data_IF_568444102466
#
_entry.id   IF_568444102466
#
_cell.length_a   1.000
_cell.length_b   1.000
_cell.length_c   1.000
_cell.angle_alpha   90.00
_cell.angle_beta   90.00
_cell.angle_gamma   90.00
#
_symmetry.space_group_name_H-M   'P 1'
#
loop_
_entity.id
_entity.type
_entity.pdbx_description
1 polymer ?
#
# COMPACT_ATOMS: atom_id res chain seq x y z
N UNK A 1 -17.90 -30.04 -2.36
CA UNK A 1 -17.79 -29.26 -2.98
C UNK A 1 -16.17 -28.40 -3.53
N UNK A 2 -15.56 -28.70 -3.99
CA UNK A 2 -14.75 -27.89 -4.20
C UNK A 2 -14.98 -26.36 -4.64
N UNK A 3 -14.80 -25.38 -4.31
CA UNK A 3 -14.92 -23.94 -4.58
C UNK A 3 -13.78 -23.87 -5.31
N UNK A 4 -14.14 -23.72 -6.80
CA UNK A 4 -13.31 -23.24 -8.00
C UNK A 4 -13.04 -21.69 -7.25
N UNK A 5 -11.82 -22.06 -7.09
CA UNK A 5 -11.02 -20.49 -6.50
C UNK A 5 -10.67 -19.50 -8.02
N UNK A 6 -11.58 -18.82 -8.64
CA UNK A 6 -11.64 -18.53 -9.77
C UNK A 6 -10.91 -17.07 -9.14
N UNK A 7 -9.68 -16.94 -10.16
CA UNK A 7 -8.36 -16.05 -10.17
C UNK A 7 -9.06 -14.60 -10.03
N UNK A 8 -8.58 -13.47 -9.31
CA UNK A 8 -9.57 -12.46 -9.31
C UNK A 8 -9.31 -11.30 -10.65
N UNK A 9 -8.21 -11.89 -11.88
CA UNK A 9 -8.60 -11.51 -13.26
C UNK A 9 -9.50 -11.95 -14.02
N UNK A 10 -9.68 -13.07 -13.62
CA UNK A 10 -10.82 -13.89 -14.22
C UNK A 10 -12.62 -13.02 -13.92
N UNK A 11 -12.67 -12.91 -12.56
CA UNK A 11 -13.72 -12.05 -11.86
C UNK A 11 -13.60 -10.64 -12.58
N UNK A 12 -12.63 -10.24 -12.27
CA UNK A 12 -12.47 -8.57 -12.90
C UNK A 12 -12.91 -8.51 -14.60
N UNK A 13 -11.96 -9.71 -15.33
CA UNK A 13 -12.37 -9.74 -16.60
C UNK A 13 -14.09 -9.94 -16.98
N UNK A 14 -14.83 -11.26 -16.13
CA UNK A 14 -16.20 -11.16 -16.84
C UNK A 14 -17.17 -9.96 -16.22
N UNK A 15 -16.76 -8.81 -15.46
CA UNK A 15 -17.27 -8.23 -14.78
C UNK A 15 -17.26 -6.83 -15.50
N UNK A 16 -15.87 -6.48 -16.02
CA UNK A 16 -15.63 -5.58 -17.00
C UNK A 16 -16.22 -5.71 -18.18
N UNK A 17 -16.18 -6.90 -19.21
CA UNK A 17 -16.74 -7.47 -20.44
C UNK A 17 -18.45 -7.19 -20.25
N UNK A 18 -18.86 -7.75 -19.10
CA UNK A 18 -20.39 -7.39 -18.74
C UNK A 18 -20.85 -6.31 -19.01
N UNK A 19 -20.20 -5.48 -18.26
CA UNK A 19 -20.59 -3.60 -18.52
C UNK A 19 -20.38 -3.04 -19.86
N UNK A 20 -18.77 -3.45 -20.31
CA UNK A 20 -18.82 -2.69 -21.55
C UNK A 20 -20.00 -3.46 -22.52
N UNK A 21 -20.40 -4.48 -22.49
CA UNK A 21 -21.37 -5.09 -23.18
C UNK A 21 -23.03 -4.32 -23.16
N UNK A 22 -23.40 -4.08 -22.09
CA UNK A 22 -24.63 -3.68 -21.63
C UNK A 22 -24.61 -2.29 -21.71
N UNK A 23 -23.74 -1.21 -21.67
CA UNK A 23 -23.23 0.09 -22.10
C UNK A 23 -23.69 0.25 -23.34
N UNK A 24 -22.99 -0.67 -24.18
CA UNK A 24 -22.68 -0.57 -25.41
C UNK A 24 -24.15 -0.83 -26.18
N UNK A 25 -25.03 -1.97 -25.68
CA UNK A 25 -25.91 -2.26 -26.74
C UNK A 25 -27.07 -1.12 -25.73
N UNK A 26 -26.90 -0.48 -25.03
CA UNK A 26 -28.13 0.55 -24.53
C UNK A 26 -27.72 1.41 -24.99
N UNK A 27 -26.48 1.77 -25.22
CA UNK A 27 -26.24 3.61 -26.36
C UNK A 27 -26.64 2.92 -27.27
N UNK A 28 -26.45 1.95 -28.09
CA UNK A 28 -27.06 1.43 -29.30
C UNK A 28 -28.19 1.81 -29.78
N UNK A 29 -29.40 1.05 -28.64
CA UNK A 29 -30.75 1.23 -28.62
C UNK A 29 -31.33 2.81 -28.53
N UNK A 30 -30.34 2.98 -27.87
CA UNK A 30 -30.94 4.61 -27.83
C UNK A 30 -30.77 5.44 -28.98
N UNK A 31 -29.97 5.65 -29.80
CA UNK A 31 -29.32 6.08 -30.56
C UNK A 31 -30.69 5.43 -31.99
N UNK A 32 -30.15 4.04 -32.04
CA UNK A 32 -31.56 3.49 -32.84
C UNK A 32 -32.83 4.50 -32.87
N UNK A 33 -33.61 4.24 -31.27
CA UNK A 33 -34.71 4.81 -30.99
C UNK A 33 -35.10 6.64 -31.40
N UNK A 34 -33.93 7.50 -31.09
CA UNK A 34 -33.55 8.35 -30.64
C UNK A 34 -33.54 8.71 -32.71
N UNK A 35 -33.17 8.18 -33.45
CA UNK A 35 -33.21 8.61 -35.02
C UNK A 35 -34.29 8.07 -35.41
N UNK A 36 -34.84 6.74 -35.03
CA UNK A 36 -36.49 6.43 -35.19
C UNK A 36 -37.39 7.31 -34.57
N UNK A 37 -37.68 7.88 -33.89
CA UNK A 37 -38.31 9.19 -33.47
C UNK A 37 -38.01 10.44 -34.22
N UNK A 38 -36.88 10.42 -34.98
CA UNK A 38 -36.73 11.97 -35.46
C UNK A 38 -37.23 11.92 -36.45
N UNK A 39 -36.91 10.96 -37.65
CA UNK A 39 -37.42 10.54 -39.02
C UNK A 39 -38.60 10.12 -39.16
N UNK A 40 -39.44 9.66 -37.68
CA UNK A 40 -40.74 9.68 -38.32
C UNK A 40 -41.42 11.50 -38.15
N UNK A 41 -40.66 11.96 -36.77
CA UNK A 41 -41.52 13.35 -37.04
C UNK A 41 -41.36 14.09 -37.84
N UNK A 42 -40.34 14.05 -39.10
CA UNK A 42 -39.32 14.70 -39.77
C UNK A 42 -40.82 14.03 -41.65
N UNK A 43 -41.43 13.35 -41.40
CA UNK A 43 -42.52 12.61 -42.30
C UNK A 43 -44.15 13.40 -41.73
N UNK A 44 -44.38 13.88 -40.39
CA UNK A 44 -44.93 14.11 -39.90
C UNK A 44 -45.16 15.62 -40.27
N UNK A 45 -44.03 16.36 -40.06
CA UNK A 45 -43.78 17.72 -40.23
C UNK A 45 -44.14 17.84 -42.16
N UNK A 46 -43.38 16.87 -43.21
CA UNK A 46 -43.41 17.22 -44.34
C UNK A 46 -44.65 17.00 -44.78
N UNK A 47 -45.84 15.75 -44.03
CA UNK A 47 -46.99 15.77 -44.69
C UNK A 47 -48.17 16.96 -44.04
N UNK A 48 -47.43 17.45 -42.85
CA UNK A 48 -48.39 18.73 -42.30
C UNK A 48 -48.07 19.43 -43.56
N UNK A 49 -46.86 19.88 -43.78
CA UNK A 49 -46.64 21.39 -44.45
C UNK A 49 -47.19 20.82 -45.68
N UNK A 50 -47.47 19.66 -46.57
CA UNK A 50 -47.95 19.52 -47.49
C UNK A 50 -49.27 19.80 -47.41
N UNK A 51 -49.83 19.43 -46.59
CA UNK A 51 -51.50 19.33 -46.11
C UNK A 51 -52.15 20.53 -45.83
N UNK A 52 -51.36 21.58 -45.22
CA UNK A 52 -51.75 23.38 -45.22
C UNK A 52 -51.52 23.67 -46.51
N UNK A 53 -51.12 23.62 -47.00
CA UNK A 53 -50.48 24.13 -48.95
C UNK A 53 -51.78 23.64 -49.87
N UNK A 54 -52.23 22.27 -49.56
CA UNK A 54 -53.37 22.09 -49.91
C UNK A 54 -54.44 22.56 -49.32
N UNK A 55 -54.78 22.78 -48.14
CA UNK A 55 -55.84 23.41 -48.12
C UNK A 55 -55.96 24.92 -48.04
N UNK A 56 -54.76 25.43 -48.53
CA UNK A 56 -54.75 27.06 -48.80
C UNK A 56 -55.28 27.23 -50.33
N UNK A 57 -54.76 26.13 -51.15
CA UNK A 57 -55.28 26.44 -52.44
C UNK A 57 -56.65 25.81 -53.06
N UNK A 58 -57.36 25.34 -51.72
CA UNK A 58 -59.13 24.95 -52.34
C UNK A 58 -59.04 24.46 -53.20
N UNK A 59 -58.76 23.23 -53.98
CA UNK A 59 -58.64 22.39 -55.42
C UNK A 59 -60.00 22.40 -55.77
N UNK A 60 -60.85 23.19 -56.47
CA UNK A 60 -61.91 22.96 -57.30
C UNK A 60 -61.87 22.71 -58.58
N UNK A 61 -60.90 22.71 -59.44
CA UNK A 61 -61.06 22.48 -60.45
C UNK A 61 -59.39 21.88 -61.20
N UNK A 62 -59.38 21.56 -62.46
CA UNK A 62 -58.02 20.77 -62.75
C UNK A 62 -56.96 22.13 -62.31
N UNK A 63 -57.35 22.98 -63.60
CA UNK A 63 -56.54 24.21 -63.11
C UNK A 63 -55.80 24.70 -61.45
N UNK A 64 -56.56 24.50 -60.74
CA UNK A 64 -56.04 24.49 -58.83
C UNK A 64 -55.72 23.18 -59.20
N UNK A 65 -55.39 22.63 -59.62
CA UNK A 65 -55.03 21.50 -58.72
C UNK A 65 -53.42 21.25 -59.97
N UNK A 66 -53.73 21.42 -61.15
CA UNK A 66 -52.28 21.69 -62.14
C UNK A 66 -51.43 22.97 -61.23
N UNK A 67 -51.84 24.05 -60.70
CA UNK A 67 -51.42 25.34 -60.92
C UNK A 67 -50.36 24.74 -59.37
N UNK A 68 -51.42 24.36 -58.47
CA UNK A 68 -50.87 24.23 -57.01
C UNK A 68 -49.26 22.75 -57.19
N UNK A 69 -49.65 21.57 -58.14
CA UNK A 69 -48.40 20.70 -58.67
C UNK A 69 -47.19 21.69 -59.45
N UNK A 70 -47.64 22.68 -60.18
CA UNK A 70 -46.40 23.31 -60.55
C UNK A 70 -45.96 24.35 -59.76
N UNK A 71 -46.78 24.75 -59.29
CA UNK A 71 -46.02 26.04 -57.87
C UNK A 71 -45.56 25.88 -56.75
N UNK A 72 -46.32 24.44 -56.32
CA UNK A 72 -45.55 24.15 -54.91
C UNK A 72 -43.84 23.86 -54.70
N UNK A 73 -43.37 24.33 -53.82
CA UNK A 73 -42.27 24.02 -53.80
C UNK A 73 -41.66 23.43 -52.73
N UNK A 74 -43.07 22.72 -52.13
CA UNK A 74 -42.43 21.01 -51.19
C UNK A 74 -42.47 19.85 -51.84
N UNK A 75 -41.10 19.02 -51.88
CA UNK A 75 -41.16 18.07 -52.49
C UNK A 75 -42.20 16.99 -51.81
N UNK A 76 -43.14 17.24 -53.45
CA UNK A 76 -43.55 15.81 -53.22
C UNK A 76 -43.67 14.64 -53.73
N UNK A 77 -42.30 14.37 -54.33
CA UNK A 77 -41.64 13.47 -55.42
C UNK A 77 -41.83 11.57 -54.05
N UNK A 78 -42.00 11.92 -52.89
CA UNK A 78 -42.06 10.57 -51.94
C UNK A 78 -43.53 10.46 -51.48
N UNK A 79 -44.50 11.59 -52.31
CA UNK A 79 -45.70 11.81 -51.17
C UNK A 79 -47.25 11.21 -52.47
N UNK A 80 -47.66 10.60 -52.32
CA UNK A 80 -49.02 10.09 -53.09
C UNK A 80 -50.38 10.83 -52.21
N UNK A 81 -50.67 11.82 -53.56
CA UNK A 81 -51.62 12.51 -52.94
C UNK A 81 -53.31 12.64 -53.68
N UNK A 82 -54.31 12.20 -52.95
CA UNK A 82 -55.49 12.26 -53.64
C UNK A 82 -56.40 12.97 -52.77
N UNK A 83 -57.08 13.57 -53.28
CA UNK A 83 -58.00 14.86 -53.40
C UNK A 83 -59.61 14.23 -53.36
N UNK A 84 -60.71 14.27 -52.98
CA UNK A 84 -61.67 14.06 -52.68
C UNK A 84 -62.80 15.49 -52.75
N UNK A 85 -63.39 15.84 -53.97
CA UNK A 85 -64.32 17.07 -53.44
C UNK A 85 -66.15 16.51 -53.42
N UNK A 86 -66.29 16.48 -52.00
CA UNK A 86 -67.48 15.82 -52.21
C UNK A 86 -68.52 17.30 -52.55
N UNK A 87 -68.58 18.98 -52.73
CA UNK A 87 -68.60 19.66 -53.09
C UNK A 87 -69.68 19.00 -54.17
N UNK A 88 -71.44 20.28 -53.78
CA UNK A 88 -72.20 19.70 -55.23
C UNK A 88 -72.28 20.12 -56.12
N UNK A 89 -71.35 21.06 -56.45
CA UNK A 89 -70.98 21.93 -57.47
C UNK A 89 -69.38 21.68 -58.02
N UNK A 90 -68.94 20.35 -57.78
CA UNK A 90 -67.37 20.09 -58.07
C UNK A 90 -67.65 19.45 -59.55
N UNK A 91 -67.04 20.36 -60.58
CA UNK A 91 -66.85 20.23 -61.69
C UNK A 91 -66.37 18.41 -62.19
N UNK A 92 -65.11 17.91 -60.96
CA UNK A 92 -64.09 16.27 -61.12
C UNK A 92 -64.09 16.23 -59.31
N UNK A 93 -64.64 15.67 -58.81
CA UNK A 93 -64.69 14.97 -57.43
C UNK A 93 -63.63 14.37 -57.31
N UNK A 94 -62.27 13.89 -58.18
CA UNK A 94 -61.27 12.99 -57.73
C UNK A 94 -60.28 13.75 -58.13
N UNK A 95 -59.13 14.06 -57.47
CA UNK A 95 -57.54 13.99 -58.33
C UNK A 95 -56.34 13.54 -57.75
N UNK A 96 -55.61 12.97 -58.33
CA UNK A 96 -54.88 12.16 -58.24
C UNK A 96 -53.40 12.77 -58.98
N UNK A 97 -52.28 12.48 -58.12
CA UNK A 97 -50.89 12.93 -58.17
C UNK A 97 -50.39 11.87 -58.74
N UNK A 98 -48.92 11.66 -59.47
CA UNK A 98 -48.74 10.29 -60.28
C UNK A 98 -48.30 9.19 -59.34
N UNK A 99 -49.00 8.54 -60.27
CA UNK A 99 -49.05 6.51 -59.61
C UNK A 99 -49.76 6.57 -58.33
N UNK A 100 -50.42 7.52 -57.54
CA UNK A 100 -51.18 7.61 -56.27
C UNK A 100 -52.55 6.86 -56.47
N UNK A 101 -52.74 6.62 -57.84
CA UNK A 101 -53.96 5.39 -58.49
C UNK A 101 -54.03 4.54 -57.53
N UNK A 102 -52.42 4.07 -58.19
CA UNK A 102 -52.20 2.69 -57.83
C UNK A 102 -51.75 1.91 -56.37
N UNK A 103 -51.46 3.09 -55.50
CA UNK A 103 -51.34 3.16 -54.36
C UNK A 103 -53.27 2.63 -53.60
N UNK A 104 -53.90 3.13 -54.09
CA UNK A 104 -55.48 3.05 -53.96
C UNK A 104 -55.77 1.83 -54.06
N UNK A 105 -55.69 1.14 -55.31
CA UNK A 105 -56.28 0.10 -55.45
C UNK A 105 -55.95 -0.97 -54.75
N UNK A 106 -55.32 -1.27 -53.74
CA UNK A 106 -54.84 -2.07 -52.53
C UNK A 106 -54.53 -1.65 -51.62
N UNK A 107 -55.72 -1.89 -50.57
CA UNK A 107 -55.93 -1.42 -49.22
C UNK A 107 -54.48 -1.88 -48.21
N UNK A 108 -53.55 -0.69 -48.00
CA UNK A 108 -52.87 -0.95 -47.38
C UNK A 108 -52.56 -1.37 -45.95
N UNK A 109 -52.27 -2.43 -45.28
CA UNK A 109 -52.30 -3.22 -43.52
C UNK A 109 -51.40 -2.22 -42.46
N UNK A 110 -52.23 -1.80 -41.66
CA UNK A 110 -51.85 -0.89 -40.56
C UNK A 110 -50.68 -1.77 -39.83
N UNK A 111 -49.53 -0.95 -39.49
CA UNK A 111 -48.20 -1.42 -38.92
C UNK A 111 -49.09 -1.16 -37.21
N UNK A 112 -48.98 -2.66 -36.07
CA UNK A 112 -49.02 -2.68 -35.28
C UNK A 112 -47.84 -1.85 -34.54
N UNK A 113 -48.70 -0.81 -33.46
CA UNK A 113 -47.46 -0.31 -32.54
C UNK A 113 -47.47 1.28 -33.09
N UNK A 114 -47.32 1.32 -34.20
CA UNK A 114 -47.31 2.59 -34.90
C UNK A 114 -48.71 3.60 -35.30
N UNK A 115 -48.46 4.82 -35.26
CA UNK A 115 -49.79 5.39 -34.92
C UNK A 115 -49.64 6.03 -36.69
N UNK A 116 -50.44 5.52 -37.70
CA UNK A 116 -50.69 6.07 -39.61
C UNK A 116 -49.21 5.64 -39.83
N UNK A 117 -48.82 4.24 -39.51
CA UNK A 117 -48.29 4.04 -40.55
C UNK A 117 -48.53 2.58 -41.18
N UNK A 118 -48.67 2.47 -42.32
CA UNK A 118 -48.71 1.23 -42.97
C UNK A 118 -48.00 0.63 -43.85
N UNK A 119 -47.77 -0.73 -44.15
CA UNK A 119 -47.20 -1.43 -45.12
C UNK A 119 -47.92 -1.56 -46.71
N UNK A 120 -47.81 -1.70 -47.43
CA UNK A 120 -47.78 -2.22 -48.35
C UNK A 120 -46.67 -3.23 -49.64
N UNK A 121 -47.08 -4.19 -49.84
CA UNK A 121 -46.24 -4.65 -50.68
C UNK A 121 -45.49 -4.29 -52.02
N UNK A 122 -44.66 -4.02 -52.70
CA UNK A 122 -43.84 -3.62 -53.45
C UNK A 122 -43.42 -1.75 -53.12
N UNK A 123 -44.12 -1.55 -52.59
CA UNK A 123 -44.29 0.04 -52.27
C UNK A 123 -43.41 0.10 -50.57
N UNK A 124 -43.61 -0.95 -50.10
CA UNK A 124 -42.93 -0.66 -48.43
C UNK A 124 -43.75 0.43 -47.30
N UNK A 125 -42.94 0.79 -46.76
CA UNK A 125 -43.46 1.78 -45.66
C UNK A 125 -44.17 3.02 -45.78
N UNK A 126 -45.45 3.35 -45.72
CA UNK A 126 -46.28 4.68 -45.87
C UNK A 126 -46.47 5.24 -44.83
N UNK A 127 -46.70 6.81 -44.57
CA UNK A 127 -47.11 7.13 -43.43
C UNK A 127 -48.71 7.71 -44.10
N UNK A 128 -49.25 7.67 -43.43
CA UNK A 128 -50.93 7.99 -43.85
C UNK A 128 -51.85 9.16 -43.22
N UNK A 129 -51.86 10.41 -43.82
CA UNK A 129 -52.75 11.56 -43.24
C UNK A 129 -53.46 12.09 -43.84
N UNK A 130 -55.02 12.00 -43.17
CA UNK A 130 -56.09 12.63 -44.16
C UNK A 130 -56.54 13.86 -43.46
N UNK A 131 -57.20 14.91 -44.19
CA UNK A 131 -57.52 15.94 -43.43
C UNK A 131 -58.88 16.71 -44.62
N UNK A 132 -59.93 16.91 -43.42
CA UNK A 132 -60.92 17.77 -44.03
C UNK A 132 -60.80 19.81 -44.18
N UNK A 133 -61.11 19.75 -44.57
CA UNK A 133 -61.11 21.12 -45.37
C UNK A 133 -62.27 21.53 -46.30
N UNK A 134 -63.11 22.36 -46.41
CA UNK A 134 -64.27 23.16 -47.06
C UNK A 134 -64.83 22.05 -47.94
N UNK A 135 -65.05 20.99 -47.32
CA UNK A 135 -66.39 20.26 -48.25
C UNK A 135 -65.28 19.23 -49.33
N UNK A 136 -63.99 19.16 -48.69
CA UNK A 136 -62.63 18.68 -49.95
C UNK A 136 -62.20 17.43 -48.81
N UNK A 137 -62.09 16.27 -49.17
CA UNK A 137 -61.33 15.28 -48.15
C UNK A 137 -59.84 15.15 -48.99
N UNK A 138 -58.23 15.43 -48.09
CA UNK A 138 -57.13 15.15 -48.73
C UNK A 138 -56.40 14.22 -47.99
N UNK A 139 -56.29 13.49 -48.72
CA UNK A 139 -55.64 12.03 -48.46
C UNK A 139 -54.09 11.83 -49.01
N UNK A 140 -53.22 11.84 -47.72
CA UNK A 140 -51.54 11.74 -48.24
C UNK A 140 -51.12 10.60 -48.02
N UNK A 141 -50.60 9.60 -48.52
CA UNK A 141 -49.40 8.55 -48.35
C UNK A 141 -47.92 8.62 -48.56
N UNK A 142 -46.99 9.35 -47.73
CA UNK A 142 -45.90 9.24 -47.70
C UNK A 142 -44.98 8.60 -47.97
N UNK A 143 -43.88 8.02 -49.18
CA UNK A 143 -43.19 6.85 -48.79
C UNK A 143 -42.51 6.89 -48.13
N UNK A 144 -41.83 6.07 -46.57
CA UNK A 144 -41.14 6.23 -45.41
C UNK A 144 -39.69 5.56 -46.24
N UNK A 145 -39.74 4.72 -47.30
CA UNK A 145 -38.14 3.89 -47.96
C UNK A 145 -37.03 4.79 -47.61
N UNK A 146 -36.84 6.28 -47.64
CA UNK A 146 -35.66 6.87 -47.65
C UNK A 146 -35.43 6.59 -46.21
N UNK A 147 -36.40 7.10 -45.19
CA UNK A 147 -36.03 7.02 -43.79
C UNK A 147 -35.99 5.68 -43.36
N UNK A 148 -36.54 4.86 -43.49
CA UNK A 148 -36.09 3.35 -43.56
C UNK A 148 -35.07 3.14 -43.88
N UNK A 149 -34.35 3.40 -44.76
CA UNK A 149 -33.15 3.49 -45.84
C UNK A 149 -31.93 3.50 -45.05
N UNK A 150 -32.04 4.96 -43.85
CA UNK A 150 -31.08 5.61 -43.22
C UNK A 150 -31.42 4.92 -41.69
N UNK A 151 -32.54 4.81 -41.70
CA UNK A 151 -32.58 3.90 -39.82
C UNK A 151 -31.71 1.94 -40.32
N UNK A 152 -31.92 2.09 -41.19
CA UNK A 152 -31.27 0.73 -41.65
C UNK A 152 -29.63 0.51 -41.13
N UNK A 153 -29.22 2.30 -42.21
CA UNK A 153 -28.06 2.35 -42.15
C UNK A 153 -27.39 2.57 -40.41
N UNK A 154 -28.01 3.42 -39.77
CA UNK A 154 -27.98 3.40 -38.33
C UNK A 154 -27.92 2.13 -37.54
N UNK A 155 -28.61 0.97 -38.02
CA UNK A 155 -28.52 -0.17 -37.21
C UNK A 155 -27.24 -1.40 -37.78
N UNK A 156 -26.78 -0.82 -39.11
CA UNK A 156 -25.82 -2.07 -39.79
C UNK A 156 -24.25 -0.83 -38.84
N UNK A 157 -24.62 0.35 -38.85
CA UNK A 157 -23.17 0.84 -38.20
C UNK A 157 -23.07 0.68 -36.97
N UNK A 158 -24.24 0.44 -35.60
CA UNK A 158 -24.59 0.35 -34.35
C UNK A 158 -23.78 -1.55 -34.41
N UNK A 159 -24.52 -2.20 -35.49
CA UNK A 159 -24.20 -3.57 -35.06
C UNK A 159 -22.72 -3.88 -35.46
N UNK A 160 -21.94 -3.13 -36.40
CA UNK A 160 -20.42 -3.07 -37.09
C UNK A 160 -19.42 -2.43 -35.46
N UNK A 161 -20.07 -1.22 -35.00
CA UNK A 161 -19.05 -0.71 -33.51
C UNK A 161 -19.39 -1.79 -32.63
N UNK A 162 -20.64 -2.44 -32.64
CA UNK A 162 -20.63 -3.65 -31.28
C UNK A 162 -19.97 -4.82 -31.38
N UNK A 163 -19.83 -5.36 -32.98
CA UNK A 163 -18.88 -6.54 -33.28
C UNK A 163 -17.63 -6.06 -33.02
N UNK A 164 -16.73 -4.98 -33.09
CA UNK A 164 -15.79 -4.50 -32.78
C UNK A 164 -15.48 -4.42 -31.90
N UNK A 165 -16.33 -3.96 -31.08
CA UNK A 165 -16.34 -3.76 -29.25
C UNK A 165 -16.12 -5.25 -28.60
N UNK A 166 -16.85 -6.14 -29.27
CA UNK A 166 -17.32 -7.49 -28.57
C UNK A 166 -15.57 -8.37 -29.01
N UNK A 167 -14.87 -7.93 -29.86
CA UNK A 167 -13.91 -8.24 -30.63
C UNK A 167 -12.30 -7.75 -29.66
N UNK A 168 -12.12 -6.29 -29.59
CA UNK A 168 -11.30 -6.04 -28.93
C UNK A 168 -11.47 -6.08 -27.46
N UNK A 169 -12.46 -5.62 -26.69
CA UNK A 169 -12.31 -5.90 -25.45
C UNK A 169 -11.83 -6.37 -24.89
N UNK A 170 -11.87 -8.04 -25.29
CA UNK A 170 -11.33 -9.01 -24.11
C UNK A 170 -9.94 -9.10 -24.49
N UNK A 171 -9.65 -8.71 -25.79
CA UNK A 171 -7.88 -8.93 -26.16
C UNK A 171 -7.31 -7.01 -25.00
N UNK A 172 -7.81 -6.07 -25.06
CA UNK A 172 -7.36 -5.33 -24.24
C UNK A 172 -7.41 -5.18 -22.70
N UNK A 173 -8.83 -5.93 -22.23
CA UNK A 173 -8.76 -6.28 -21.03
C UNK A 173 -8.21 -7.20 -20.40
N UNK A 174 -7.26 -8.37 -21.35
CA UNK A 174 -6.45 -9.65 -21.17
C UNK A 174 -5.36 -8.83 -20.69
N UNK A 175 -4.94 -7.94 -21.60
CA UNK A 175 -3.39 -7.43 -21.61
C UNK A 175 -3.29 -6.34 -20.44
N UNK A 176 -4.62 -5.79 -20.08
CA UNK A 176 -4.66 -4.76 -18.62
C UNK A 176 -4.66 -5.53 -17.20
N UNK A 177 -5.22 -6.49 -17.58
CA UNK A 177 -5.34 -7.80 -16.27
C UNK A 177 -3.49 -8.44 -16.04
N UNK A 178 -3.26 -9.08 -17.29
CA UNK A 178 -2.01 -9.46 -16.85
C UNK A 178 -0.81 -8.20 -16.49
N UNK A 179 -1.15 -7.00 -17.10
CA UNK A 179 -0.08 -6.09 -16.34
C UNK A 179 -0.47 -5.58 -14.81
N UNK A 180 -1.53 -5.93 -14.22
CA UNK A 180 -1.76 -5.69 -12.81
C UNK A 180 -1.84 -7.00 -11.55
N UNK A 181 -2.05 -8.09 -12.34
CA UNK A 181 -3.07 -9.50 -11.55
C UNK A 181 -1.01 -10.32 -11.69
N UNK A 182 -0.47 -10.26 -12.80
CA UNK A 182 0.55 -11.08 -12.75
C UNK A 182 1.97 -10.78 -11.92
N UNK A 183 2.20 -9.41 -11.46
CA UNK A 183 2.60 -8.91 -10.37
C UNK A 183 2.57 -9.64 -9.13
N UNK A 184 1.52 -8.98 -8.22
CA UNK A 184 0.91 -9.79 -7.36
C UNK A 184 0.53 -11.08 -6.67
N UNK A 185 0.66 -11.95 -8.08
CA UNK A 185 0.47 -13.33 -8.42
C UNK A 185 2.09 -14.16 -7.77
N UNK A 186 3.23 -13.13 -8.74
CA UNK A 186 4.02 -13.83 -8.26
C UNK A 186 4.88 -13.19 -6.97
N UNK A 187 4.26 -12.45 -6.23
CA UNK A 187 4.58 -11.77 -4.97
C UNK A 187 4.03 -12.88 -4.60
N UNK A 188 3.03 -13.32 -4.64
CA UNK A 188 2.63 -14.01 -3.45
C UNK A 188 2.73 -15.25 -3.84
N UNK A 189 3.17 -15.74 -4.55
CA UNK A 189 3.98 -17.08 -5.08
C UNK A 189 5.32 -17.19 -3.96
N UNK A 190 6.26 -16.22 -4.80
CA UNK A 190 7.33 -16.07 -3.99
C UNK A 190 7.28 -15.71 -2.46
N UNK A 191 6.35 -15.36 -1.87
CA UNK A 191 5.95 -15.25 -0.05
C UNK A 191 6.07 -16.15 0.29
N UNK A 192 5.38 -17.37 -0.06
CA UNK A 192 4.52 -18.82 -0.06
C UNK A 192 6.02 -19.65 -0.23
N UNK A 193 6.82 -19.24 -1.14
CA UNK A 193 8.30 -19.71 -0.72
C UNK A 193 9.38 -19.42 0.51
N UNK A 194 9.41 -18.68 0.61
CA UNK A 194 10.19 -17.88 1.72
C UNK A 194 9.85 -18.31 2.75
N UNK A 195 7.92 -17.79 3.14
CA UNK A 195 7.64 -18.75 4.19
C UNK A 195 7.58 -20.09 4.77
N UNK A 196 8.57 -20.68 3.63
CA UNK A 196 8.81 -22.62 3.67
C UNK A 196 10.18 -22.74 3.89
N UNK A 197 10.85 -21.48 3.64
CA UNK A 197 12.65 -21.37 3.35
C UNK A 197 12.72 -21.61 5.12
N UNK A 198 14.07 -22.45 5.32
CA UNK A 198 15.11 -22.56 5.92
C UNK A 198 15.47 -21.45 6.42
N UNK A 199 15.82 -20.78 5.57
CA UNK A 199 16.48 -19.12 6.25
C UNK A 199 15.58 -17.70 5.26
N UNK A 200 14.28 -17.66 5.66
CA UNK A 200 13.75 -16.83 4.92
C UNK A 200 13.89 -15.19 4.77
N UNK A 201 15.15 -14.82 5.45
CA UNK A 201 15.63 -13.27 5.23
C UNK A 201 16.70 -12.98 3.98
N UNK A 202 16.97 -14.47 3.92
CA UNK A 202 18.55 -15.02 3.03
C UNK A 202 17.73 -14.78 1.32
N UNK A 203 16.61 -14.77 1.29
CA UNK A 203 15.72 -14.39 0.25
C UNK A 203 14.91 -13.19 -0.14
N UNK A 204 14.69 -12.33 -1.50
CA UNK A 204 14.17 -11.48 -1.76
C UNK A 204 12.62 -11.69 -2.57
N UNK A 205 11.91 -10.59 -2.29
CA UNK A 205 11.05 -10.51 -3.25
C UNK A 205 11.17 -9.83 -4.46
N UNK A 206 10.98 -10.32 -5.62
CA UNK A 206 10.93 -9.46 -7.10
C UNK A 206 10.26 -8.24 -6.81
N UNK A 207 10.97 -6.85 -7.53
CA UNK A 207 10.19 -5.65 -7.56
C UNK A 207 10.18 -5.50 -8.31
N UNK A 208 8.66 -4.90 -9.15
CA UNK A 208 8.25 -5.36 -10.65
C UNK A 208 8.65 -3.64 -10.76
N UNK A 209 8.62 -3.33 -11.94
CA UNK A 209 8.74 -1.77 -12.52
C UNK A 209 7.64 -1.13 -12.54
N UNK A 210 5.83 -1.67 -12.43
CA UNK A 210 4.83 -0.94 -12.18
C UNK A 210 3.89 -2.40 -11.86
N UNK A 211 2.65 -2.36 -11.40
CA UNK A 211 2.21 -0.73 -10.84
C UNK A 211 3.16 0.00 -9.58
N UNK A 212 2.77 1.26 -9.46
CA UNK A 212 3.93 1.48 -8.27
C UNK A 212 3.73 1.16 -7.41
N UNK A 213 2.29 0.94 -6.42
CA UNK A 213 1.70 0.49 -5.18
C UNK A 213 2.73 -1.09 -4.93
N UNK A 214 2.38 -2.07 -6.36
CA UNK A 214 3.38 -3.14 -6.20
C UNK A 214 5.03 -2.89 -5.60
N UNK A 215 5.45 -1.94 -6.49
CA UNK A 215 6.89 -1.66 -6.65
C UNK A 215 7.24 -1.34 -5.03
N UNK A 216 6.56 -0.35 -4.55
CA UNK A 216 6.60 0.79 -2.91
C UNK A 216 6.32 -1.54 -2.25
N UNK A 217 5.13 -1.82 -2.23
CA UNK A 217 5.07 -3.19 -1.48
C UNK A 217 6.11 -4.00 -1.32
N UNK A 218 6.82 -4.55 -2.49
CA UNK A 218 7.70 -4.82 -2.60
C UNK A 218 8.80 -4.63 -2.07
N UNK A 219 9.35 -3.58 -1.95
CA UNK A 219 10.23 -2.58 -1.23
C UNK A 219 10.17 -2.61 0.27
N UNK A 220 8.88 -2.36 0.58
CA UNK A 220 8.79 -2.44 2.22
C UNK A 220 8.62 -3.74 2.68
N UNK A 221 8.40 -4.93 1.59
CA UNK A 221 8.27 -5.84 2.29
C UNK A 221 9.99 -6.62 2.01
N UNK A 222 10.83 -6.00 1.81
CA UNK A 222 12.33 -6.37 1.57
C UNK A 222 13.20 -5.93 2.70
N UNK A 223 12.69 -4.80 2.72
CA UNK A 223 13.23 -3.83 4.01
C UNK A 223 12.80 -5.16 5.80
N UNK A 224 11.54 -5.02 5.69
CA UNK A 224 11.19 -5.96 6.68
C UNK A 224 12.18 -7.59 6.84
N UNK A 225 12.16 -7.74 5.41
CA UNK A 225 12.90 -9.43 5.45
C UNK A 225 14.43 -9.28 5.89
N UNK A 226 14.75 -7.98 5.75
CA UNK A 226 16.47 -7.55 5.79
C UNK A 226 16.67 -7.31 7.60
N UNK A 227 15.69 -6.84 7.95
CA UNK A 227 15.29 -6.12 9.36
C UNK A 227 15.66 -7.64 10.13
N UNK A 228 14.75 -8.70 9.89
CA UNK A 228 14.51 -9.46 10.55
C UNK A 228 15.57 -10.61 10.06
N UNK A 229 16.40 -10.47 9.04
CA UNK A 229 17.35 -11.56 9.00
C UNK A 229 18.54 -11.10 9.74
N UNK A 230 18.94 -9.72 9.94
CA UNK A 230 19.93 -9.25 10.63
C UNK A 230 19.42 -9.41 11.98
N UNK A 231 18.65 -9.61 12.59
CA UNK A 231 17.72 -9.89 14.02
C UNK A 231 18.10 -11.40 13.81
N UNK A 232 17.79 -12.14 13.32
CA UNK A 232 18.07 -13.20 13.59
C UNK A 232 19.71 -13.93 13.30
N UNK A 233 20.14 -13.08 12.86
CA UNK A 233 21.82 -13.40 13.07
C UNK A 233 22.50 -13.26 14.06
N UNK A 234 22.12 -11.72 14.80
CA UNK A 234 22.63 -11.10 15.94
C UNK A 234 22.14 -12.13 17.31
N UNK A 235 20.91 -12.90 17.01
CA UNK A 235 20.49 -13.38 17.98
C UNK A 235 21.21 -14.70 17.86
N UNK A 236 21.77 -15.48 16.44
CA UNK A 236 22.65 -16.60 16.35
C UNK A 236 23.91 -16.34 17.01
N UNK A 237 24.41 -15.05 17.14
CA UNK A 237 25.95 -15.02 17.48
C UNK A 237 25.72 -14.45 19.14
N UNK A 238 24.92 -13.85 19.32
CA UNK A 238 24.59 -13.79 20.90
C UNK A 238 24.62 -15.18 21.06
N UNK A 239 23.79 -16.49 20.71
CA UNK A 239 23.93 -17.83 21.41
C UNK A 239 25.32 -18.37 21.25
N UNK A 240 25.86 -18.12 20.43
CA UNK A 240 27.09 -18.61 20.12
C UNK A 240 28.17 -18.36 20.57
N UNK A 241 28.11 -16.68 21.32
CA UNK A 241 29.14 -16.20 21.61
C UNK A 241 28.90 -16.29 23.59
N UNK A 242 27.45 -16.99 23.82
CA UNK A 242 27.24 -17.28 25.38
C UNK A 242 27.70 -18.58 25.78
N UNK A 243 27.41 -19.47 24.59
CA UNK A 243 27.66 -20.71 24.70
C UNK A 243 29.36 -20.79 25.04
N UNK A 244 30.41 -20.10 24.34
CA UNK A 244 31.68 -20.30 24.20
C UNK A 244 32.23 -19.55 25.67
N UNK A 245 31.82 -18.54 25.83
CA UNK A 245 32.16 -17.80 27.29
C UNK A 245 31.65 -18.16 28.52
N UNK A 246 30.55 -19.60 28.20
CA UNK A 246 30.71 -20.51 29.63
C UNK A 246 31.50 -21.92 29.64
N UNK A 247 31.85 -21.90 28.22
CA UNK A 247 32.58 -23.54 28.02
C UNK A 247 33.84 -23.39 28.57
N UNK A 248 34.62 -22.04 28.66
CA UNK A 248 35.79 -22.29 29.63
C UNK A 248 35.71 -22.36 30.74
N UNK A 249 35.17 -21.42 31.38
CA UNK A 249 35.12 -21.42 32.68
C UNK A 249 34.63 -22.77 33.65
N UNK A 250 33.79 -23.52 32.26
CA UNK A 250 33.26 -25.06 32.52
C UNK A 250 34.56 -25.94 32.34
N UNK A 251 35.52 -25.84 31.74
CA UNK A 251 36.76 -26.65 31.54
C UNK A 251 37.71 -26.29 32.44
N UNK A 252 38.09 -24.94 32.95
CA UNK A 252 38.88 -24.76 33.59
C UNK A 252 38.43 -25.49 35.41
N UNK A 253 36.81 -25.20 35.42
CA UNK A 253 36.77 -25.61 36.92
C UNK A 253 36.77 -27.36 36.91
N UNK A 254 36.63 -27.83 35.62
CA UNK A 254 36.89 -29.60 35.31
C UNK A 254 38.39 -30.11 35.27
N UNK A 255 39.00 -29.02 35.24
CA UNK A 255 40.65 -29.05 35.33
C UNK A 255 41.08 -29.14 36.85
N UNK A 256 40.58 -28.34 37.23
CA UNK A 256 40.92 -28.39 38.89
C UNK A 256 40.41 -29.35 39.72
N UNK A 257 39.25 -29.50 39.09
CA UNK A 257 38.14 -30.75 40.06
C UNK A 257 39.29 -31.81 39.69
N UNK A 258 39.74 -31.91 38.76
CA UNK A 258 40.50 -33.19 38.13
C UNK A 258 41.83 -33.42 38.99
N UNK A 259 42.69 -32.51 39.06
CA UNK A 259 43.90 -31.78 40.04
C UNK A 259 43.69 -31.90 40.82
N UNK A 260 42.65 -31.90 42.12
CA UNK A 260 42.43 -32.39 43.20
C UNK A 260 42.13 -33.69 43.25
N UNK A 261 41.39 -34.56 42.64
CA UNK A 261 40.84 -35.87 42.33
C UNK A 261 42.21 -36.68 41.97
N UNK A 262 43.47 -36.24 41.65
CA UNK A 262 44.39 -36.61 41.28
C UNK A 262 45.57 -36.79 42.03
N UNK A 263 46.04 -35.56 42.62
CA UNK A 263 46.96 -35.21 43.24
C UNK A 263 46.97 -34.67 45.18
N UNK A 264 45.59 -35.01 45.19
CA UNK A 264 44.82 -33.72 46.70
C UNK A 264 45.71 -34.86 47.80
N UNK A 265 45.81 -35.90 47.41
CA UNK A 265 46.04 -37.02 48.76
C UNK A 265 47.79 -36.17 48.73
N UNK A 266 48.78 -36.52 47.98
CA UNK A 266 49.68 -36.61 47.96
C UNK A 266 50.46 -34.51 48.01
N UNK A 267 49.54 -33.82 47.83
CA UNK A 267 50.00 -32.35 47.67
C UNK A 267 48.67 -31.65 48.19
N UNK A 268 48.87 -31.44 49.55
CA UNK A 268 47.52 -30.53 49.94
C UNK A 268 47.33 -29.25 49.62
N UNK A 269 48.31 -28.81 49.14
CA UNK A 269 48.91 -27.21 48.31
C UNK A 269 47.65 -27.26 47.37
N UNK A 270 47.70 -27.70 46.64
CA UNK A 270 47.02 -27.97 45.47
C UNK A 270 45.09 -27.79 45.58
N UNK A 271 44.90 -28.26 46.71
CA UNK A 271 43.69 -28.45 47.07
C UNK A 271 43.08 -27.17 47.24
N UNK A 272 43.92 -26.15 47.98
CA UNK A 272 43.31 -24.77 48.55
C UNK A 272 43.42 -23.55 47.28
N UNK A 273 44.64 -23.67 46.74
CA UNK A 273 44.85 -23.53 44.95
C UNK A 273 43.46 -23.46 44.39
N UNK A 274 43.22 -24.84 43.99
CA UNK A 274 42.24 -25.48 43.07
C UNK A 274 40.99 -24.84 43.81
N UNK A 275 40.44 -24.99 44.62
CA UNK A 275 39.00 -24.48 44.84
C UNK A 275 39.20 -23.35 45.28
N UNK A 276 40.25 -22.49 44.92
CA UNK A 276 40.31 -21.01 44.68
C UNK A 276 40.10 -20.75 43.62
N UNK A 277 40.26 -21.24 42.36
CA UNK A 277 40.44 -20.89 41.14
C UNK A 277 38.69 -21.10 40.94
N UNK A 278 37.93 -22.81 41.25
CA UNK A 278 36.75 -23.21 41.27
C UNK A 278 35.82 -22.13 42.15
N UNK A 279 36.15 -21.64 42.61
CA UNK A 279 35.36 -20.64 43.56
C UNK A 279 35.14 -19.01 42.31
N UNK A 280 36.33 -19.14 42.28
CA UNK A 280 36.25 -17.38 41.34
C UNK A 280 35.50 -17.99 39.94
N UNK A 281 35.85 -18.85 39.16
CA UNK A 281 34.99 -19.54 37.90
C UNK A 281 34.04 -19.58 38.07
N UNK A 282 33.28 -20.31 39.01
CA UNK A 282 31.61 -19.93 40.01
C UNK A 282 30.92 -18.57 39.68
N UNK A 283 31.13 -17.33 40.44
CA UNK A 283 31.34 -16.81 40.83
C UNK A 283 31.16 -15.85 39.39
N UNK A 284 32.49 -15.94 38.58
CA UNK A 284 32.30 -15.20 37.29
C UNK A 284 31.24 -15.75 35.91
N UNK A 285 30.62 -16.81 36.30
CA UNK A 285 30.07 -18.10 35.36
C UNK A 285 28.52 -17.46 35.76
N UNK A 286 28.35 -17.14 37.44
CA UNK A 286 26.91 -16.54 37.97
C UNK A 286 26.59 -15.04 37.14
N UNK A 287 27.66 -14.33 37.52
CA UNK A 287 27.95 -12.89 36.84
C UNK A 287 27.32 -12.35 35.62
N UNK A 288 28.23 -13.85 34.44
CA UNK A 288 27.90 -13.83 33.10
C UNK A 288 25.66 -14.24 33.02
N UNK A 289 25.61 -15.13 33.76
CA UNK A 289 24.05 -15.57 33.76
C UNK A 289 23.47 -14.05 34.17
N UNK A 290 23.98 -13.84 35.08
CA UNK A 290 22.99 -12.48 35.91
C UNK A 290 22.93 -11.68 34.26
N UNK A 291 23.95 -10.97 34.18
CA UNK A 291 24.22 -10.02 32.58
C UNK A 291 23.14 -10.65 31.79
N UNK A 292 23.73 -12.15 31.23
CA UNK A 292 22.35 -12.73 30.30
C UNK A 292 21.24 -12.18 30.51
N UNK A 293 20.46 -12.73 31.53
CA UNK A 293 18.94 -12.36 32.02
C UNK A 293 18.59 -11.16 32.32
N UNK A 294 19.76 -10.08 32.26
CA UNK A 294 19.28 -8.56 32.15
C UNK A 294 18.96 -8.44 30.70
N UNK A 295 19.72 -8.58 29.97
CA UNK A 295 20.01 -8.57 28.86
C UNK A 295 18.52 -8.40 28.14
N UNK A 296 18.13 -10.31 27.79
CA UNK A 296 16.96 -10.88 27.64
C UNK A 296 15.68 -9.83 28.12
N UNK A 297 15.94 -9.54 29.58
CA UNK A 297 14.46 -8.48 30.26
C UNK A 297 14.36 -7.33 29.55
N UNK A 298 15.82 -6.40 29.16
CA UNK A 298 15.66 -5.57 28.57
C UNK A 298 15.00 -5.43 27.26
N UNK A 299 15.08 -6.34 26.49
CA UNK A 299 14.50 -6.99 25.11
C UNK A 299 13.21 -6.95 24.98
N UNK A 300 12.73 -7.13 26.35
CA UNK A 300 11.01 -7.33 26.37
C UNK A 300 10.36 -6.77 27.56
N UNK A 301 11.09 -5.47 27.81
CA UNK A 301 10.00 -4.48 28.93
C UNK A 301 9.97 -3.52 28.47
N UNK A 302 9.05 -2.25 28.29
CA UNK A 302 8.69 -1.35 28.43
C UNK A 302 9.22 -0.94 29.78
N UNK A 303 9.88 0.04 30.07
CA UNK A 303 10.25 0.68 31.52
C UNK A 303 9.15 1.79 31.90
N UNK A 304 8.71 1.59 33.07
CA UNK A 304 8.18 2.47 33.98
C UNK A 304 8.69 3.82 33.82
N UNK A 305 8.52 4.72 32.96
CA UNK A 305 9.22 6.00 33.16
C UNK A 305 8.70 7.04 34.47
N UNK A 306 9.23 7.20 35.49
CA UNK A 306 8.87 8.00 36.05
C UNK A 306 8.90 9.63 36.44
N UNK A 307 8.77 11.08 36.63
CA UNK A 307 9.44 11.83 36.80
C UNK A 307 10.24 11.67 37.82
N UNK A 308 11.49 12.17 38.23
CA UNK A 308 12.74 11.87 39.11
C UNK A 308 13.42 12.81 39.09
N UNK A 309 13.91 13.27 40.49
CA UNK A 309 14.81 14.04 40.83
C UNK A 309 16.25 13.21 40.51
N UNK A 310 17.02 13.61 39.86
CA UNK A 310 18.34 12.82 38.86
C UNK A 310 19.50 13.17 39.21
N UNK A 311 19.05 15.05 39.81
CA UNK A 311 20.45 15.05 40.78
C UNK A 311 20.80 14.04 42.51
N UNK A 312 19.33 13.75 42.80
CA UNK A 312 19.51 13.16 44.30
C UNK A 312 19.72 11.77 43.96
N UNK A 313 19.35 11.24 42.79
CA UNK A 313 19.13 9.53 42.12
C UNK A 313 20.65 9.36 42.36
N UNK A 314 21.43 10.17 41.37
CA UNK A 314 23.06 10.00 40.77
C UNK A 314 23.65 10.10 42.22
N UNK A 315 23.33 11.19 43.17
CA UNK A 315 23.88 11.04 44.72
C UNK A 315 24.10 10.16 45.45
N UNK A 316 22.84 9.42 45.83
CA UNK A 316 22.54 8.06 46.42
C UNK A 316 23.33 7.18 45.75
N UNK A 317 22.99 6.83 44.59
CA UNK A 317 24.01 5.68 43.59
C UNK A 317 25.12 5.96 44.18
N UNK A 318 26.21 7.06 43.85
CA UNK A 318 27.49 7.34 43.89
C UNK A 318 27.81 6.93 45.77
N UNK A 319 27.58 7.25 47.06
CA UNK A 319 27.40 7.42 48.08
C UNK A 319 27.35 5.72 48.05
N UNK A 320 26.93 5.19 47.66
CA UNK A 320 26.94 3.57 47.59
C UNK A 320 27.84 2.75 47.11
N UNK A 321 28.17 3.45 46.49
CA UNK A 321 29.58 2.54 45.09
C UNK A 321 30.70 3.15 45.51
N UNK A 322 31.06 4.34 45.65
CA UNK A 322 32.34 5.19 45.53
C UNK A 322 33.60 4.48 46.44
N UNK A 323 32.81 4.02 47.63
CA UNK A 323 33.87 3.42 48.40
C UNK A 323 34.33 1.81 47.92
N UNK A 324 34.08 1.61 46.87
CA UNK A 324 33.91 -0.14 46.58
C UNK A 324 35.36 -0.52 45.29
N UNK A 325 35.73 0.42 44.99
CA UNK A 325 36.91 1.23 43.62
C UNK A 325 38.17 1.69 44.75
N UNK A 326 39.56 1.05 44.13
CA UNK A 326 40.76 1.12 44.40
C UNK A 326 40.99 3.08 43.96
N UNK A 327 40.33 3.29 43.10
CA UNK A 327 40.40 4.82 42.63
C UNK A 327 39.82 5.81 43.08
N UNK A 328 40.12 6.79 43.15
CA UNK A 328 39.65 8.26 44.07
C UNK A 328 38.08 8.31 43.24
N UNK A 329 37.25 8.32 43.44
CA UNK A 329 35.78 8.64 42.93
C UNK A 329 35.44 10.16 43.45
N UNK A 330 35.64 11.16 42.20
CA UNK A 330 34.80 12.37 42.47
C UNK A 330 33.49 12.59 42.01
N UNK A 331 32.79 13.30 42.42
CA UNK A 331 31.53 13.88 41.78
C UNK A 331 31.19 15.03 42.08
N UNK A 332 30.80 15.81 40.29
CA UNK A 332 30.41 17.11 40.35
C UNK A 332 28.89 17.18 39.52
N UNK A 333 28.01 16.85 40.60
CA UNK A 333 26.33 16.86 40.79
C UNK A 333 25.91 18.68 41.00
N UNK A 334 25.37 18.84 39.65
CA UNK A 334 24.38 20.07 39.51
C UNK A 334 23.28 19.75 39.94
N UNK A 335 22.96 20.56 41.02
CA UNK A 335 21.57 20.43 41.69
C UNK A 335 20.42 20.82 40.60
N UNK A 336 19.45 20.08 41.44
CA UNK A 336 17.59 20.21 40.96
C UNK A 336 17.40 20.17 39.39
N UNK A 337 17.80 18.72 38.94
CA UNK A 337 18.34 18.51 37.59
C UNK A 337 16.76 17.59 38.13
N UNK A 338 15.62 17.73 36.81
CA UNK A 338 14.66 16.75 36.75
C UNK A 338 14.52 15.86 35.28
N UNK A 339 13.84 14.67 35.43
CA UNK A 339 13.66 14.28 34.30
C UNK A 339 12.86 13.09 34.13
N UNK A 340 12.47 12.71 33.18
CA UNK A 340 11.49 11.30 33.18
C UNK A 340 12.10 10.34 32.91
N UNK A 341 12.19 9.06 34.02
CA UNK A 341 13.27 8.12 34.02
C UNK A 341 13.00 6.70 34.59
N UNK A 342 13.55 6.26 34.65
CA UNK A 342 13.41 4.80 35.73
C UNK A 342 15.31 4.32 36.33
N UNK A 343 14.52 4.97 37.98
CA UNK A 343 15.45 5.11 38.59
C UNK A 343 16.77 3.60 38.39
N UNK A 344 15.73 2.27 38.32
CA UNK A 344 16.83 1.19 38.84
C UNK A 344 18.03 0.87 37.23
N UNK A 345 17.10 2.18 36.20
CA UNK A 345 17.66 1.52 34.97
C UNK A 345 19.06 2.40 34.90
N UNK A 346 18.82 3.98 35.55
CA UNK A 346 20.12 4.83 35.88
C UNK A 346 21.36 4.00 36.35
N UNK A 347 20.51 3.76 37.46
CA UNK A 347 21.60 2.85 38.87
C UNK A 347 22.54 1.91 37.84
N UNK A 348 22.16 1.00 37.39
CA UNK A 348 22.57 0.05 36.67
C UNK A 348 23.30 0.49 35.69
N UNK A 349 22.87 1.99 34.55
CA UNK A 349 23.69 1.96 33.62
C UNK A 349 25.33 3.31 34.51
N UNK A 350 24.89 3.54 35.48
CA UNK A 350 25.84 4.29 36.13
C UNK A 350 26.87 3.53 36.49
N UNK A 351 26.42 2.58 37.34
CA UNK A 351 26.99 1.42 37.95
C UNK A 351 28.16 0.54 36.72
N UNK A 352 27.60 0.08 36.03
CA UNK A 352 28.80 -0.14 34.31
C UNK A 352 29.50 0.26 34.08
N UNK A 353 28.96 1.65 33.92
CA UNK A 353 30.15 3.10 33.52
C UNK A 353 31.10 2.99 34.42
N UNK A 354 30.93 2.88 35.98
CA UNK A 354 31.80 3.44 37.31
C UNK A 354 32.72 2.09 36.74
N UNK A 355 32.37 0.85 37.07
CA UNK A 355 33.03 -0.19 36.89
C UNK A 355 33.56 -0.60 35.94
N UNK A 356 33.36 -0.30 34.75
CA UNK A 356 34.47 -0.17 33.12
C UNK A 356 35.21 1.30 33.59
N UNK A 357 35.18 2.05 34.17
CA UNK A 357 36.01 3.05 34.52
C UNK A 357 37.48 2.32 35.13
N UNK A 358 36.20 2.11 36.39
CA UNK A 358 37.68 1.54 37.56
C UNK A 358 38.29 0.26 36.86
N UNK A 359 38.08 -0.60 36.39
CA UNK A 359 39.19 -1.66 35.33
C UNK A 359 39.75 -0.93 34.63
N UNK A 360 39.49 -0.04 33.76
CA UNK A 360 40.30 -0.06 32.31
C UNK A 360 41.06 1.60 33.26
N UNK A 361 41.61 1.80 34.22
CA UNK A 361 42.24 2.66 34.54
C UNK A 361 42.90 2.35 36.39
N UNK A 362 44.40 2.73 36.11
CA UNK A 362 45.22 2.73 37.03
C UNK A 362 44.52 2.77 38.86
N UNK A 363 45.56 2.14 39.39
CA UNK A 363 44.66 1.96 41.02
C UNK A 363 44.81 3.13 41.24
N UNK A 364 45.78 4.20 41.46
CA UNK A 364 46.10 5.52 41.58
C UNK A 364 45.12 6.66 41.25
N UNK A 365 44.39 6.38 40.19
CA UNK A 365 43.77 7.29 38.80
C UNK A 365 42.66 7.64 39.68
N UNK A 366 42.32 8.76 39.01
CA UNK A 366 40.73 9.81 39.30
C UNK A 366 39.49 9.10 38.65
N UNK A 367 38.72 9.08 38.55
CA UNK A 367 37.34 8.69 38.42
C UNK A 367 36.50 9.69 38.62
N UNK A 368 35.81 10.54 37.49
CA UNK A 368 34.90 11.73 37.48
C UNK A 368 33.74 11.23 36.98
N UNK A 369 32.73 12.15 37.95
CA UNK A 369 31.28 11.33 37.52
C UNK A 369 30.50 13.27 37.66
N UNK A 370 30.38 13.40 36.40
CA UNK A 370 29.65 14.67 36.17
C UNK A 370 28.00 14.57 35.85
N UNK A 371 27.33 15.55 36.26
CA UNK A 371 25.76 15.74 36.03
C UNK A 371 25.80 17.28 36.02
N UNK A 372 25.53 17.43 34.94
CA UNK A 372 25.09 18.86 33.91
C UNK A 372 24.21 19.02 32.94
N UNK A 373 22.96 20.20 33.21
CA UNK A 373 21.94 20.59 32.26
C UNK A 373 22.82 21.29 30.81
N UNK A 374 22.12 21.03 30.07
CA UNK A 374 22.61 21.55 28.70
C UNK A 374 21.64 22.41 28.25
N UNK A 375 22.24 23.30 27.42
CA UNK A 375 21.37 24.76 27.04
C UNK A 375 20.19 24.61 26.51
N UNK A 376 20.09 23.62 26.02
CA UNK A 376 18.63 23.09 25.61
C UNK A 376 17.76 21.97 26.64
N UNK A 377 18.07 22.12 27.57
CA UNK A 377 17.25 21.91 29.12
C UNK A 377 17.69 19.89 28.76
N UNK A 378 18.28 19.35 28.08
CA UNK A 378 19.20 18.02 28.73
C UNK A 378 19.69 17.80 29.46
N UNK A 379 19.79 16.93 30.18
CA UNK A 379 20.80 16.46 31.12
C UNK A 379 21.50 15.50 30.76
N UNK A 380 22.63 16.11 30.90
CA UNK A 380 23.88 15.01 31.07
C UNK A 380 24.95 14.26 31.92
N UNK A 381 24.68 13.06 31.98
CA UNK A 381 25.37 12.23 33.29
C UNK A 381 27.05 11.92 32.63
N UNK A 382 27.79 12.35 33.05
CA UNK A 382 29.18 11.96 32.33
C UNK A 382 30.00 10.78 33.30
N UNK A 383 31.03 10.17 32.91
CA UNK A 383 31.73 9.36 33.60
C UNK A 383 32.74 9.38 32.86
N UNK A 384 34.36 10.03 33.48
CA UNK A 384 35.51 10.48 33.08
C UNK A 384 36.32 9.56 33.32
N UNK A 385 37.47 9.21 33.01
CA UNK A 385 38.15 7.81 33.79
C UNK A 385 39.99 8.11 32.60
N UNK A 386 40.76 8.14 33.53
CA UNK A 386 41.97 8.03 32.95
C UNK A 386 42.83 6.99 32.75
N UNK A 387 42.07 5.89 32.00
CA UNK A 387 42.36 4.86 31.87
C UNK A 387 43.40 4.70 30.35
N UNK A 388 43.41 3.63 29.24
CA UNK A 388 44.44 3.65 28.21
C UNK A 388 43.64 4.31 26.99
N UNK A 389 42.20 4.69 27.07
CA UNK A 389 41.57 5.60 26.30
C UNK A 389 41.04 4.36 24.99
N UNK A 390 40.01 4.74 24.12
CA UNK A 390 39.88 3.82 23.08
C UNK A 390 40.02 4.05 21.85
N UNK A 391 40.40 3.34 20.71
CA UNK A 391 40.54 3.16 19.55
C UNK A 391 40.02 3.76 18.75
N UNK A 392 39.80 4.55 17.87
CA UNK A 392 38.59 5.02 16.19
C UNK A 392 37.75 3.89 16.44
N UNK A 393 38.39 2.83 15.59
CA UNK A 393 37.80 2.18 15.16
C UNK A 393 37.13 1.17 16.52
N UNK A 394 37.81 0.63 17.77
CA UNK A 394 36.72 0.00 18.41
C UNK A 394 35.73 0.75 18.82
N UNK A 395 35.89 2.38 19.19
CA UNK A 395 34.46 2.96 19.52
C UNK A 395 33.41 2.82 18.80
N UNK A 396 33.54 2.52 17.13
CA UNK A 396 31.97 1.91 16.99
C UNK A 396 31.81 0.32 17.26
N UNK A 397 32.48 -0.07 18.01
CA UNK A 397 32.07 -1.59 18.17
C UNK A 397 31.91 -1.91 19.49
N UNK A 398 32.63 -0.92 20.54
CA UNK A 398 32.09 -1.10 22.30
C UNK A 398 30.68 -1.31 22.92
N UNK A 399 29.92 -1.19 22.47
CA UNK A 399 28.62 -1.03 22.77
C UNK A 399 27.90 -2.76 22.15
N UNK A 400 28.33 -3.24 21.55
CA UNK A 400 28.67 -4.27 20.70
C UNK A 400 28.26 -5.55 21.45
N UNK A 401 27.65 -6.65 21.96
CA UNK A 401 27.17 -7.61 22.70
C UNK A 401 28.83 -8.59 22.84
N UNK A 402 29.05 -8.73 23.69
CA UNK A 402 30.56 -9.63 24.28
C UNK A 402 31.51 -8.87 22.92
N UNK A 403 31.81 -7.08 22.82
CA UNK A 403 33.04 -7.09 22.23
C UNK A 403 33.53 -6.47 22.75
N UNK A 404 35.12 -7.09 22.75
CA UNK A 404 36.02 -6.67 23.51
C UNK A 404 37.31 -6.17 22.70
N UNK A 405 37.95 -5.05 22.55
CA UNK A 405 39.33 -4.85 21.88
C UNK A 405 40.33 -5.92 22.07
N UNK A 406 41.32 -6.16 20.94
CA UNK A 406 42.40 -6.90 21.06
C UNK A 406 43.27 -6.88 22.07
N UNK A 407 43.44 -5.31 22.64
CA UNK A 407 44.27 -4.63 23.76
C UNK A 407 43.86 -5.61 24.91
N UNK A 408 42.78 -5.66 25.44
CA UNK A 408 42.39 -6.01 26.56
C UNK A 408 41.76 -7.27 27.04
N UNK A 409 42.16 -8.24 25.36
CA UNK A 409 41.41 -9.39 25.53
C UNK A 409 42.33 -10.32 26.17
N UNK A 410 42.18 -10.91 27.45
CA UNK A 410 43.13 -11.64 28.25
C UNK A 410 43.65 -11.06 29.45
N UNK A 411 43.75 -9.69 29.74
CA UNK A 411 44.69 -9.20 30.79
C UNK A 411 43.30 -8.69 31.51
N UNK A 412 42.40 -8.09 31.02
CA UNK A 412 41.22 -7.28 32.17
C UNK A 412 40.17 -8.91 31.94
N UNK A 413 39.73 -8.70 33.50
CA UNK A 413 38.48 -9.26 33.38
C UNK A 413 37.10 -9.20 32.88
N UNK A 414 36.06 -9.44 32.21
CA UNK A 414 34.96 -9.53 31.86
C UNK A 414 34.26 -9.94 30.35
N UNK A 415 33.08 -9.65 30.67
CA UNK A 415 32.54 -10.21 29.48
C UNK A 415 32.13 -9.70 28.53
N UNK A 416 32.10 -8.47 28.54
CA UNK A 416 31.92 -7.34 27.03
C UNK A 416 30.24 -7.36 26.73
N UNK A 417 29.79 -7.90 28.02
CA UNK A 417 27.96 -7.17 28.29
C UNK A 417 27.37 -6.08 28.67
N UNK A 418 28.47 -5.28 29.63
CA UNK A 418 27.88 -4.27 30.44
C UNK A 418 27.87 -2.83 29.93
N UNK A 419 28.26 -2.72 28.65
CA UNK A 419 27.92 -1.40 27.97
C UNK A 419 26.77 -2.04 26.90
N UNK A 420 26.98 -3.03 26.20
CA UNK A 420 25.76 -3.35 25.83
C UNK A 420 24.54 -3.02 26.84
N UNK A 421 24.52 -3.55 28.24
CA UNK A 421 23.11 -3.32 28.67
C UNK A 421 23.32 -2.41 28.82
N UNK A 422 23.88 -0.86 29.14
CA UNK A 422 24.00 0.31 29.67
C UNK A 422 22.88 1.25 27.86
N UNK A 423 23.56 0.42 26.96
CA UNK A 423 23.02 1.36 25.92
C UNK A 423 21.91 0.82 25.57
N UNK A 424 21.28 -0.51 25.89
CA UNK A 424 20.25 -1.09 25.84
C UNK A 424 18.90 -0.43 26.74
N UNK A 425 19.17 -0.31 27.93
CA UNK A 425 18.82 0.78 28.97
C UNK A 425 18.39 1.98 28.61
N UNK A 426 19.55 2.47 28.30
CA UNK A 426 19.55 4.31 27.58
C UNK A 426 18.36 4.00 27.11
N UNK A 427 18.30 3.44 25.85
CA UNK A 427 17.45 3.49 24.57
C UNK A 427 15.88 3.27 25.42
N UNK A 428 15.80 2.70 25.92
CA UNK A 428 14.47 2.30 26.77
C UNK A 428 14.14 3.41 27.31
N UNK A 429 14.86 3.82 27.96
CA UNK A 429 14.93 5.14 28.71
C UNK A 429 15.18 6.26 27.39
N UNK A 430 14.82 6.42 26.97
CA UNK A 430 15.21 7.40 26.28
C UNK A 430 16.03 8.09 26.10
N UNK A 431 17.48 8.10 26.29
CA UNK A 431 18.50 7.96 26.53
C UNK A 431 19.38 8.24 25.41
N UNK A 432 20.80 8.65 25.40
CA UNK A 432 21.77 8.05 24.44
C UNK A 432 22.86 7.98 25.05
N UNK A 433 23.42 7.35 24.70
CA UNK A 433 24.97 6.88 25.11
C UNK A 433 25.85 6.92 24.57
N UNK A 434 26.98 7.73 24.82
CA UNK A 434 28.09 8.07 23.77
C UNK A 434 29.45 8.21 24.69
N UNK A 435 30.23 8.27 23.64
CA UNK A 435 31.74 7.64 24.27
C UNK A 435 32.60 8.94 23.01
N UNK A 436 33.54 9.62 24.50
CA UNK A 436 34.51 10.35 23.51
C UNK A 436 35.56 10.21 24.68
N UNK A 437 37.30 10.82 23.93
CA UNK A 437 38.58 10.49 24.69
C UNK A 437 38.45 11.63 25.52
N UNK A 438 39.03 11.67 26.41
CA UNK A 438 39.75 12.58 27.56
C UNK A 438 40.93 13.05 27.05
N UNK A 439 40.96 14.06 27.84
CA UNK A 439 42.71 14.76 27.61
C UNK A 439 43.64 14.75 29.00
N UNK A 440 45.22 14.40 29.03
CA UNK A 440 45.57 13.91 28.15
C UNK A 440 45.47 12.26 27.78
N UNK A 441 44.65 11.85 28.47
CA UNK A 441 44.52 10.76 27.84
C UNK A 441 43.56 10.06 29.09
N UNK A 442 42.46 9.12 28.60
CA UNK A 442 41.21 8.28 29.61
C UNK A 442 40.49 8.76 28.10
N UNK A 443 38.59 8.23 28.62
CA UNK A 443 37.31 7.87 28.04
C UNK A 443 36.53 8.46 28.78
N UNK A 444 35.86 9.12 27.81
CA UNK A 444 34.34 9.91 28.69
C UNK A 444 33.45 9.14 27.97
N UNK A 445 32.09 8.46 28.77
CA UNK A 445 31.07 7.96 28.64
C UNK A 445 29.99 8.68 29.20
N UNK A 446 29.10 9.41 28.43
CA UNK A 446 28.07 10.45 28.52
C UNK A 446 26.82 10.06 27.98
N UNK A 447 25.74 9.44 28.76
CA UNK A 447 24.72 9.67 29.02
C UNK A 447 23.32 10.93 28.82
N UNK A 448 22.61 10.88 28.07
CA UNK A 448 22.01 12.00 27.15
C UNK A 448 21.00 12.25 27.05
N UNK A 449 20.30 12.62 28.99
CA UNK A 449 18.77 12.39 28.65
C UNK A 449 17.99 13.85 27.77
N UNK A 450 16.91 12.71 26.63
CA UNK A 450 16.14 13.62 26.12
C UNK A 450 14.78 14.52 26.96
N UNK A 451 15.05 15.91 26.75
CA UNK A 451 13.56 16.12 27.12
C UNK A 451 12.58 16.20 25.77
N UNK A 452 11.53 15.58 26.54
CA UNK A 452 10.27 15.52 26.13
C UNK A 452 9.43 15.49 26.72
#
# INVERSE_FOLDING_TARGET
>A
MKKNKQSSAAIMLRSLMRFIIIVTLLLGAAIIIAVGHQLLEEVQTTTSHITASLKQTDIDGDDDWESWRKNSTLDTSATYVYVHNKRANAKVSQYFSPHAEKVLKVTPTKVPFLTNVYYRPVIGLLYHRMVHARGIYYTLWQNMNPQLAVLLRVIEVTAILLAVTLLATPLYIRRLTKRLTDPLTTLSHTTQMIAGAKEPGAMRLPVPAQPTEVTELAGNFNELLSMLNERQEQQKLFVMNAAHELRTPIATIRSHAQLIERHGEDHPEIITKSVGYITEESRQMQQLIDELLQLSRADRLALDLTPLDLSATVTTIMQKIAGTFEQTVTTEIQPDIHITGNESAIEQILVNLVTNAAKYSPAASQITVTLTQQANEAAALAVKDQGSGISAEDKSHIFERFYRSADVRGTVAGTGLGLAIATQLAQLSNSELTVADDQPQGTIFTLIFSTK
#
